data_IF_024662719869
#
_entry.id   IF_024662719869
#
_cell.length_a   1.000
_cell.length_b   1.000
_cell.length_c   1.000
_cell.angle_alpha   90.00
_cell.angle_beta   90.00
_cell.angle_gamma   90.00
#
_symmetry.space_group_name_H-M   'P 1'
#
loop_
_entity.id
_entity.type
_entity.pdbx_description
1 polymer ?
#
# COMPACT_ATOMS: atom_id res chain seq x y z
N UNK A 1 -7.69 4.01 -6.17
CA UNK A 1 -8.08 4.65 -5.36
C UNK A 1 -8.57 3.84 -4.50
N UNK A 2 -8.01 3.31 -3.18
CA UNK A 2 -8.55 3.08 -1.83
C UNK A 2 -9.75 3.48 -1.16
N UNK A 3 -10.70 2.78 -0.54
CA UNK A 3 -11.54 3.39 -0.16
C UNK A 3 -11.69 2.17 1.54
N UNK A 4 -12.06 2.79 2.08
CA UNK A 4 -11.80 2.17 3.79
C UNK A 4 -12.92 2.57 3.96
N UNK A 5 -14.27 1.62 5.07
CA UNK A 5 -14.87 2.29 6.33
C UNK A 5 -14.58 2.12 7.36
N UNK A 6 -14.55 2.94 8.23
CA UNK A 6 -13.94 3.01 9.66
C UNK A 6 -15.25 3.03 10.60
N UNK A 7 -15.30 2.65 11.37
CA UNK A 7 -16.39 2.57 12.27
C UNK A 7 -15.75 2.42 13.88
N UNK A 8 -15.99 3.75 14.12
CA UNK A 8 -15.85 4.00 15.93
C UNK A 8 -16.02 3.30 16.95
N UNK A 9 -15.05 2.71 17.53
CA UNK A 9 -15.67 1.67 18.97
C UNK A 9 -16.96 2.39 19.68
N UNK A 10 -17.91 1.85 20.17
CA UNK A 10 -19.26 2.23 20.98
C UNK A 10 -20.25 3.40 20.29
N UNK A 11 -19.80 3.88 19.31
CA UNK A 11 -20.89 5.11 18.63
C UNK A 11 -21.51 3.99 17.17
N UNK A 12 -22.80 3.85 17.69
CA UNK A 12 -23.63 3.27 17.00
C UNK A 12 -23.68 4.09 15.14
N UNK A 13 -24.27 3.91 14.50
CA UNK A 13 -24.43 4.07 12.81
C UNK A 13 -23.69 5.20 12.81
N UNK A 14 -22.15 5.54 12.64
CA UNK A 14 -21.41 6.62 13.03
C UNK A 14 -20.40 5.77 11.75
N UNK A 15 -20.44 6.12 10.38
CA UNK A 15 -18.86 5.23 9.55
C UNK A 15 -18.34 7.10 9.30
N UNK A 16 -17.05 6.82 9.03
CA UNK A 16 -15.82 7.60 8.28
C UNK A 16 -15.41 6.74 7.13
N UNK A 17 -15.78 7.04 6.10
CA UNK A 17 -15.12 6.86 4.93
C UNK A 17 -13.82 7.49 4.68
N UNK A 18 -12.94 6.15 4.13
CA UNK A 18 -11.03 7.05 4.45
C UNK A 18 -10.65 6.37 2.91
N UNK A 19 -10.46 7.61 2.20
CA UNK A 19 -10.40 7.77 0.81
C UNK A 19 -8.97 8.09 0.68
N UNK A 20 -8.04 7.47 -0.47
CA UNK A 20 -6.71 8.23 -0.84
C UNK A 20 -7.33 7.51 -2.01
N UNK A 21 -7.14 8.49 -3.10
CA UNK A 21 -7.42 8.89 -4.71
C UNK A 21 -6.03 8.39 -5.14
N UNK A 22 -4.72 8.62 -4.93
CA UNK A 22 -3.33 8.20 -5.44
C UNK A 22 -2.46 7.79 -4.07
N UNK A 23 -1.72 6.95 -4.30
CA UNK A 23 -0.83 6.33 -3.56
C UNK A 23 0.10 7.41 -3.01
N UNK A 24 0.83 7.61 -2.19
CA UNK A 24 1.23 9.16 -1.53
C UNK A 24 0.54 10.36 -1.27
N UNK A 25 -0.56 10.19 -1.55
CA UNK A 25 -1.47 11.30 -1.50
C UNK A 25 -2.02 11.06 0.28
N UNK A 26 -2.40 12.72 0.94
CA UNK A 26 -2.64 12.16 2.08
C UNK A 26 -4.04 11.76 2.01
N UNK A 27 -4.48 10.84 2.94
CA UNK A 27 -5.94 10.31 3.07
C UNK A 27 -7.02 11.20 3.45
N UNK A 28 -8.25 10.86 2.81
CA UNK A 28 -9.22 11.90 3.03
C UNK A 28 -10.18 11.31 3.94
N UNK A 29 -10.75 12.11 5.13
CA UNK A 29 -11.66 11.30 5.99
C UNK A 29 -13.04 11.94 5.54
N UNK A 30 -14.24 11.44 5.34
CA UNK A 30 -15.52 11.92 4.63
C UNK A 30 -16.14 10.75 5.31
N UNK A 31 -17.11 12.23 6.40
CA UNK A 31 -18.05 11.90 7.57
C UNK A 31 -19.96 12.48 6.13
N UNK A 32 -20.59 11.77 6.26
CA UNK A 32 -22.55 12.10 6.20
C UNK A 32 -21.46 12.57 4.42
N UNK A 33 -20.59 12.69 3.57
CA UNK A 33 -20.32 12.91 2.03
C UNK A 33 -20.08 14.19 2.41
N UNK A 34 -19.44 14.22 3.46
CA UNK A 34 -18.48 15.83 3.49
C UNK A 34 -16.78 15.61 4.21
N UNK A 35 -16.00 16.24 3.08
CA UNK A 35 -14.49 16.07 3.65
C UNK A 35 -14.07 17.06 5.19
N UNK A 36 -14.02 15.76 6.10
CA UNK A 36 -14.31 16.84 7.09
C UNK A 36 -12.40 16.84 7.39
N UNK A 37 -11.83 16.11 7.59
CA UNK A 37 -10.01 16.18 7.54
C UNK A 37 -8.97 15.60 6.30
N UNK A 38 -7.59 16.25 6.48
CA UNK A 38 -6.42 15.07 5.83
C UNK A 38 -5.58 14.15 6.56
N UNK A 39 -5.64 13.26 6.50
CA UNK A 39 -4.66 12.72 7.35
C UNK A 39 -2.72 11.78 6.35
N UNK A 40 -1.85 12.54 6.80
CA UNK A 40 -0.61 11.87 5.73
C UNK A 40 0.33 11.19 7.10
N UNK A 41 1.13 10.28 7.01
CA UNK A 41 1.83 9.89 7.85
C UNK A 41 3.54 10.35 7.51
N UNK A 42 3.56 10.81 8.55
CA UNK A 42 5.26 11.28 8.06
C UNK A 42 6.49 10.68 9.18
N UNK A 43 6.89 10.34 9.21
CA UNK A 43 8.42 9.96 10.08
C UNK A 43 7.19 8.49 11.22
N UNK A 44 6.88 7.65 10.89
CA UNK A 44 5.78 6.96 11.39
C UNK A 44 4.64 7.32 11.80
N UNK A 45 4.42 8.68 12.27
CA UNK A 45 3.48 9.30 13.19
C UNK A 45 1.97 9.46 12.47
N UNK A 46 1.04 9.55 12.47
CA UNK A 46 -0.01 10.15 11.90
C UNK A 46 -0.68 11.49 12.19
N UNK A 47 -0.19 12.40 11.02
CA UNK A 47 -0.45 13.97 11.69
C UNK A 47 -2.06 13.86 10.26
N UNK A 48 -2.52 15.02 11.37
CA UNK A 48 -3.76 15.63 10.56
C UNK A 48 -3.47 17.13 10.41
N UNK A 49 -4.24 17.21 9.00
CA UNK A 49 -4.53 18.42 8.39
C UNK A 49 -5.91 18.93 8.28
N UNK A 50 -6.39 19.65 9.36
CA UNK A 50 -8.04 20.18 9.10
C UNK A 50 -8.17 21.66 10.24
N UNK A 51 -9.25 21.97 10.28
CA UNK A 51 -9.66 23.45 11.10
C UNK A 51 -10.04 22.66 12.48
N UNK A 52 -10.14 21.77 12.61
CA UNK A 52 -11.06 21.01 13.64
C UNK A 52 -10.18 20.51 15.03
N UNK A 53 -10.65 20.57 16.16
CA UNK A 53 -10.27 19.92 17.18
C UNK A 53 -10.63 18.29 16.87
N UNK A 54 -9.67 17.58 16.43
CA UNK A 54 -10.55 15.86 16.38
C UNK A 54 -9.82 15.02 17.73
N UNK A 55 -10.34 14.67 18.08
CA UNK A 55 -10.19 13.81 19.40
C UNK A 55 -9.30 12.06 18.67
N UNK A 56 -8.28 12.18 19.34
CA UNK A 56 -6.57 11.69 19.26
C UNK A 56 -7.01 9.98 19.22
N UNK A 57 -7.75 9.93 19.53
CA UNK A 57 -8.14 8.49 19.46
C UNK A 57 -8.98 8.03 18.32
N UNK A 58 -9.57 8.59 17.63
CA UNK A 58 -10.07 8.49 16.11
C UNK A 58 -9.31 8.58 15.39
N UNK A 59 -8.04 9.58 15.30
CA UNK A 59 -6.98 9.43 14.91
C UNK A 59 -5.99 8.42 14.35
N UNK A 60 -6.09 8.05 16.09
CA UNK A 60 -5.14 6.51 16.17
C UNK A 60 -6.19 5.40 15.29
N UNK A 61 -7.20 5.55 15.87
CA UNK A 61 -7.97 4.02 15.34
C UNK A 61 -8.22 4.05 13.94
N UNK A 62 -8.36 5.48 12.75
CA UNK A 62 -8.17 5.23 11.40
C UNK A 62 -7.00 4.87 11.29
N UNK A 63 -5.66 5.61 11.40
CA UNK A 63 -4.25 5.64 11.54
C UNK A 63 -3.97 3.96 11.31
N UNK A 64 -4.56 3.17 12.60
CA UNK A 64 -4.62 2.13 13.06
C UNK A 64 -5.08 0.78 11.83
N UNK A 65 -6.26 1.63 11.30
CA UNK A 65 -6.97 0.66 10.19
C UNK A 65 -6.20 0.78 8.78
N UNK A 66 -5.55 2.34 8.35
CA UNK A 66 -5.12 2.32 7.40
C UNK A 66 -3.74 1.46 7.56
N UNK A 67 -2.37 1.37 8.28
CA UNK A 67 -1.93 0.65 8.75
C UNK A 67 -1.75 -1.09 8.87
N UNK A 68 -3.16 -1.53 9.70
CA UNK A 68 -3.35 -2.49 8.84
C UNK A 68 -3.88 -3.09 7.58
N UNK A 69 -4.14 -2.23 6.99
CA UNK A 69 -4.05 -2.73 5.09
C UNK A 69 -3.01 -3.24 4.44
N UNK A 70 -3.11 -4.61 4.17
CA UNK A 70 -2.07 -5.04 3.81
C UNK A 70 -0.95 -4.64 2.27
N UNK A 71 -1.65 -3.64 2.06
CA UNK A 71 -1.02 -2.32 1.03
C UNK A 71 0.18 -1.37 1.36
N UNK A 72 0.06 -1.23 2.67
CA UNK A 72 1.02 -0.78 3.04
C UNK A 72 2.35 -1.33 3.57
N UNK A 73 2.27 -2.32 4.20
CA UNK A 73 3.37 -3.69 4.14
C UNK A 73 3.72 -3.97 3.78
N UNK A 74 3.19 -4.29 2.12
CA UNK A 74 3.59 -5.66 1.32
C UNK A 74 4.91 -4.73 0.57
N UNK A 75 4.57 -3.42 0.32
CA UNK A 75 5.86 -2.60 -0.59
C UNK A 75 6.98 -2.99 0.37
N UNK A 76 7.01 -2.85 1.48
CA UNK A 76 8.05 -2.27 2.65
C UNK A 76 8.71 -4.23 2.73
N UNK A 77 7.42 -5.03 2.83
CA UNK A 77 8.04 -6.59 2.78
C UNK A 77 9.00 -6.88 1.76
N UNK A 78 8.53 -6.81 0.24
CA UNK A 78 9.17 -6.96 -0.78
C UNK A 78 10.40 -6.44 -1.01
N UNK A 79 10.43 -4.45 -0.45
CA UNK A 79 11.73 -3.85 -0.47
C UNK A 79 12.96 -4.76 0.53
N UNK A 80 12.76 -5.03 1.33
CA UNK A 80 13.40 -5.83 2.35
C UNK A 80 13.59 -6.88 1.73
N UNK A 81 12.95 -7.88 1.26
CA UNK A 81 13.34 -9.14 0.79
C UNK A 81 14.06 -9.18 -0.33
N UNK A 82 14.34 -8.35 -1.08
CA UNK A 82 14.72 -7.95 -2.73
C UNK A 82 15.74 -6.60 -2.51
N UNK A 83 16.05 -6.48 -1.46
CA UNK A 83 16.58 -5.05 -0.73
C UNK A 83 18.14 -5.10 -1.93
N UNK A 84 18.73 -6.51 -2.13
CA UNK A 84 20.36 -6.32 -3.39
C UNK A 84 19.57 -5.75 -4.82
N UNK A 85 18.72 -6.14 -4.84
CA UNK A 85 18.33 -5.84 -6.31
C UNK A 85 17.11 -4.19 -6.52
N UNK A 86 16.18 -4.25 -5.37
CA UNK A 86 15.08 -3.22 -5.54
C UNK A 86 15.95 -1.78 -5.19
N UNK A 87 15.44 -0.56 -5.58
CA UNK A 87 15.78 1.14 -5.19
C UNK A 87 14.37 1.17 -4.54
N UNK A 88 12.74 0.79 -5.14
CA UNK A 88 11.72 1.58 -4.69
C UNK A 88 10.75 0.62 -4.90
N UNK A 89 9.63 0.15 -4.46
CA UNK A 89 8.73 -0.47 -3.93
C UNK A 89 7.03 1.02 -4.01
N UNK A 90 6.28 0.94 -5.11
CA UNK A 90 5.53 1.73 -4.78
C UNK A 90 4.01 1.08 -4.71
N UNK A 91 2.98 0.84 -4.26
CA UNK A 91 1.92 0.41 -4.37
C UNK A 91 0.95 1.61 -5.59
N UNK A 92 0.55 1.08 -6.48
CA UNK A 92 -0.12 2.00 -6.99
C UNK A 92 -1.71 2.13 -7.06
N UNK A 93 -1.94 0.97 -6.62
CA UNK A 93 -3.65 0.55 -6.27
C UNK A 93 -3.90 -1.03 -5.03
N UNK A 94 -4.69 -1.27 -4.91
CA UNK A 94 -5.18 -2.19 -4.44
C UNK A 94 -4.38 -3.43 -5.11
N UNK A 95 -4.24 -3.84 -5.97
CA UNK A 95 -3.56 -5.14 -6.52
C UNK A 95 -2.45 -4.71 -7.57
N UNK A 96 -1.72 -3.08 -7.71
CA UNK A 96 -0.68 -3.11 -8.11
C UNK A 96 0.39 -2.46 -7.61
N UNK A 97 1.52 -2.87 -7.85
CA UNK A 97 2.76 -2.82 -7.61
C UNK A 97 3.82 -1.73 -9.00
N UNK A 98 4.49 -1.10 -8.14
CA UNK A 98 5.69 -0.45 -9.62
C UNK A 98 6.61 -0.44 -8.69
N UNK A 99 7.88 -1.72 -9.36
CA UNK A 99 9.08 -1.73 -8.35
C UNK A 99 9.69 -1.56 -9.61
N UNK A 100 11.21 -0.52 -8.62
CA UNK A 100 12.33 -0.10 -9.85
C UNK A 100 13.29 -0.54 -8.89
N UNK A 101 14.66 -0.83 -10.22
CA UNK A 101 15.63 -2.09 -9.91
C UNK A 101 16.75 -0.76 -9.55
N UNK A 102 17.53 -1.04 -8.86
CA UNK A 102 18.98 -0.50 -8.46
C UNK A 102 19.88 -0.49 -9.78
N UNK A 103 20.29 0.48 -10.24
CA UNK A 103 21.21 0.66 -11.18
C UNK A 103 22.84 -0.60 -10.72
N UNK A 104 23.10 -1.23 -12.10
CA UNK A 104 23.92 -1.92 -12.04
C UNK A 104 23.75 -3.29 -11.71
N UNK A 105 22.49 -3.70 -11.85
CA UNK A 105 22.21 -4.94 -11.30
C UNK A 105 21.96 -5.83 -12.94
N UNK A 106 21.62 -7.28 -13.37
CA UNK A 106 21.60 -7.84 -14.24
C UNK A 106 19.69 -7.93 -14.30
N UNK A 107 19.22 -7.30 -15.67
CA UNK A 107 17.96 -7.27 -14.96
C UNK A 107 17.03 -8.72 -15.85
N UNK A 108 17.75 -9.20 -16.96
CA UNK A 108 17.27 -10.83 -16.64
C UNK A 108 17.36 -11.57 -15.75
N UNK A 109 18.26 -11.82 -15.35
CA UNK A 109 18.49 -12.98 -13.89
C UNK A 109 17.68 -12.41 -12.90
N UNK A 110 17.98 -10.97 -12.92
CA UNK A 110 16.57 -10.34 -11.62
C UNK A 110 14.93 -11.02 -11.87
N UNK A 111 15.18 -10.82 -13.55
CA UNK A 111 13.49 -11.21 -13.68
C UNK A 111 13.45 -12.64 -13.72
N UNK A 112 13.95 -13.58 -13.91
CA UNK A 112 13.96 -14.96 -13.46
C UNK A 112 13.99 -15.38 -12.49
N UNK A 113 14.40 -14.70 -11.20
CA UNK A 113 14.28 -14.86 -9.88
C UNK A 113 13.05 -14.50 -9.27
N UNK A 114 12.26 -13.34 -9.53
CA UNK A 114 11.62 -12.32 -8.94
C UNK A 114 9.90 -13.45 -9.63
N UNK A 115 10.07 -13.79 -10.97
CA UNK A 115 9.01 -14.77 -11.41
C UNK A 115 9.05 -16.11 -10.56
N UNK A 116 10.03 -16.44 -10.48
CA UNK A 116 10.09 -17.73 -9.46
C UNK A 116 9.95 -17.78 -7.93
N UNK A 117 10.25 -16.78 -7.59
CA UNK A 117 9.69 -16.58 -5.98
C UNK A 117 8.49 -15.52 -5.64
N UNK A 118 8.19 -14.39 -6.33
CA UNK A 118 7.55 -13.72 -5.74
C UNK A 118 6.00 -14.93 -5.50
N UNK A 119 5.86 -15.21 -6.22
CA UNK A 119 4.40 -16.48 -5.86
C UNK A 119 4.46 -16.82 -4.19
N UNK A 120 5.52 -17.50 -3.67
CA UNK A 120 5.56 -17.49 -2.39
C UNK A 120 5.41 -16.74 -1.81
N UNK A 121 5.79 -15.59 -1.81
CA UNK A 121 5.76 -14.09 -1.42
C UNK A 121 3.82 -13.64 -1.15
N UNK A 122 3.57 -13.79 -1.76
CA UNK A 122 1.89 -13.13 -2.53
C UNK A 122 1.17 -14.16 -1.40
N UNK A 123 0.56 -13.63 -0.12
CA UNK A 123 -0.49 -14.62 0.46
C UNK A 123 -2.06 -14.02 0.21
N UNK A 124 -1.92 -12.71 -0.59
CA UNK A 124 -3.15 -12.42 -1.09
C UNK A 124 -4.08 -13.29 -1.71
N UNK A 125 -5.41 -13.86 -1.62
CA UNK A 125 -6.41 -14.97 -2.37
C UNK A 125 -6.60 -13.91 -3.65
N UNK A 126 -6.36 -12.57 -3.63
CA UNK A 126 -6.86 -11.87 -5.33
C UNK A 126 -5.69 -11.77 -5.86
N UNK A 127 -5.93 -11.29 -7.46
CA UNK A 127 -4.81 -11.36 -8.47
C UNK A 127 -4.17 -9.97 -8.10
N UNK A 128 -2.38 -9.98 -7.73
CA UNK A 128 -1.74 -8.75 -7.88
C UNK A 128 -0.81 -9.17 -9.08
N UNK A 129 -0.34 -7.58 -9.30
CA UNK A 129 0.08 -7.36 -10.61
C UNK A 129 1.48 -6.68 -10.69
N UNK A 130 2.80 -6.74 -10.65
CA UNK A 130 3.59 -5.98 -10.38
C UNK A 130 4.47 -5.98 -11.89
N UNK A 131 4.63 -4.57 -11.60
CA UNK A 131 5.05 -3.75 -13.19
C UNK A 131 6.76 -3.09 -12.63
N UNK A 132 7.68 -4.04 -13.15
CA UNK A 132 9.15 -3.94 -12.67
C UNK A 132 10.09 -2.91 -13.80
N UNK A 133 10.64 -2.02 -13.39
CA UNK A 133 11.68 -1.27 -14.17
C UNK A 133 13.16 -1.38 -13.80
N UNK A 134 13.98 -1.77 -14.48
CA UNK A 134 15.61 -1.31 -14.80
C UNK A 134 15.49 0.29 -13.71
N UNK A 135 16.87 0.43 -13.48
CA UNK A 135 17.09 1.60 -12.87
C UNK A 135 16.97 3.08 -13.76
N UNK A 136 17.20 2.54 -15.12
CA UNK A 136 16.82 3.87 -16.00
C UNK A 136 15.62 3.61 -16.68
N UNK A 137 14.29 3.18 -16.20
CA UNK A 137 13.16 3.30 -17.11
C UNK A 137 13.12 2.42 -18.51
N UNK A 138 14.14 2.35 -18.96
CA UNK A 138 14.42 1.92 -20.47
C UNK A 138 14.13 0.56 -20.72
N UNK A 139 14.00 -0.55 -19.58
CA UNK A 139 13.42 -1.77 -19.71
C UNK A 139 12.43 -2.52 -18.49
N UNK A 140 11.20 -3.20 -19.32
CA UNK A 140 10.25 -3.43 -18.30
C UNK A 140 10.07 -4.56 -18.24
N UNK A 141 9.28 -5.47 -17.16
CA UNK A 141 8.68 -7.00 -16.89
C UNK A 141 7.36 -6.59 -16.71
N UNK A 142 6.08 -7.46 -17.07
CA UNK A 142 4.96 -7.73 -15.76
C UNK A 142 5.22 -8.93 -15.26
N UNK A 143 4.28 -8.99 -14.16
CA UNK A 143 4.43 -10.57 -13.51
C UNK A 143 2.96 -9.75 -12.75
N UNK A 144 2.08 -11.14 -13.27
CA UNK A 144 1.13 -11.31 -12.70
C UNK A 144 0.63 -12.31 -11.71
N UNK A 145 0.63 -12.61 -10.94
CA UNK A 145 0.43 -13.55 -9.84
C UNK A 145 -1.13 -13.58 -8.73
N UNK A 146 -1.41 -14.69 -8.79
CA UNK A 146 -2.61 -15.13 -7.73
C UNK A 146 -2.20 -15.80 -6.42
N UNK A 147 -2.50 -14.82 -5.48
CA UNK A 147 -1.95 -15.84 -4.32
C UNK A 147 -2.90 -17.14 -4.07
N UNK A 148 -1.76 -18.78 -3.46
CA UNK A 148 -2.77 -19.99 -3.37
C UNK A 148 -3.79 -19.66 -2.21
N UNK A 149 -5.32 -20.20 -2.34
CA UNK A 149 -6.38 -20.27 -1.31
C UNK A 149 -5.39 -21.31 -0.60
N UNK A 150 -4.42 -20.98 0.53
CA UNK A 150 -3.89 -21.63 1.64
C UNK A 150 -5.57 -22.45 2.24
N UNK A 151 -5.78 -24.16 1.64
CA UNK A 151 -7.09 -24.28 1.86
C UNK A 151 -6.73 -24.83 3.01
N UNK A 152 -6.30 -24.52 4.24
CA UNK A 152 -6.19 -25.33 5.97
C UNK A 152 -7.83 -26.08 6.16
#
# INVERSE_FOLDING_TARGET
MIELDYFPDGVDGVVYQVLQFRAGEPWRIVYAGELIWCMEKLDGLWYVKGKLSIPQELIEGIGGLIDQQHFNRFPMEIKIHWEAYLQEVIAQGDRQYLLVCKNGIDFDRFERLFRAFIMNLVRDPWEICFRVYDAEMSEDFEVVVKGSELVY
#
